data_IF_779644648966
#
_entry.id   IF_779644648966
#
_cell.length_a   1.000
_cell.length_b   1.000
_cell.length_c   1.000
_cell.angle_alpha   90.00
_cell.angle_beta   90.00
_cell.angle_gamma   90.00
#
_symmetry.space_group_name_H-M   'P 1'
#
loop_
_entity.id
_entity.type
_entity.pdbx_description
1 polymer ?
#
# COMPACT_ATOMS: atom_id res chain seq x y z
N UNK A 1 6.18 -8.27 20.72
CA UNK A 1 7.64 -7.65 21.16
C UNK A 1 8.38 -8.85 20.10
N UNK A 2 8.41 -9.98 21.64
CA UNK A 2 9.67 -11.37 21.21
C UNK A 2 9.40 -11.97 20.06
N UNK A 3 8.23 -11.89 19.22
CA UNK A 3 7.97 -12.51 17.83
C UNK A 3 9.54 -11.64 17.30
N UNK A 4 9.65 -10.41 17.04
CA UNK A 4 10.23 -9.63 16.23
C UNK A 4 11.98 -10.04 16.41
N UNK A 5 12.21 -10.06 17.65
CA UNK A 5 13.78 -10.12 17.99
C UNK A 5 14.11 -11.61 17.61
N UNK A 6 13.32 -12.65 17.41
CA UNK A 6 14.05 -14.17 16.88
C UNK A 6 13.98 -14.42 15.60
N UNK A 7 13.70 -13.85 14.66
CA UNK A 7 13.10 -13.42 13.32
C UNK A 7 14.72 -12.60 12.55
N UNK A 8 15.10 -11.78 13.76
CA UNK A 8 16.38 -10.74 13.43
C UNK A 8 17.34 -12.03 13.47
N UNK A 9 17.26 -12.87 14.39
CA UNK A 9 18.68 -14.14 14.77
C UNK A 9 18.66 -14.69 13.57
N UNK A 10 17.67 -15.41 13.22
CA UNK A 10 17.51 -16.09 12.02
C UNK A 10 17.94 -15.43 10.62
N UNK A 11 17.31 -14.43 11.01
CA UNK A 11 17.91 -13.57 9.09
C UNK A 11 19.12 -13.52 9.44
N UNK A 12 20.29 -13.45 10.43
CA UNK A 12 21.83 -12.88 10.48
C UNK A 12 21.92 -13.75 10.28
N UNK A 13 21.79 -15.25 11.05
CA UNK A 13 22.52 -16.78 9.99
C UNK A 13 22.41 -17.03 8.61
N UNK A 14 20.86 -16.64 8.54
CA UNK A 14 20.89 -16.92 6.67
C UNK A 14 21.69 -16.01 6.21
N UNK A 15 21.82 -14.92 6.60
CA UNK A 15 22.71 -13.95 5.43
C UNK A 15 24.35 -14.64 5.69
N UNK A 16 24.72 -14.90 7.35
CA UNK A 16 26.21 -15.41 7.32
C UNK A 16 26.06 -16.84 6.49
N UNK A 17 25.33 -17.87 6.16
CA UNK A 17 25.41 -18.49 5.28
C UNK A 17 25.59 -18.27 3.65
N UNK A 18 24.95 -16.91 3.58
CA UNK A 18 24.53 -16.48 1.61
C UNK A 18 25.88 -16.08 1.68
N UNK A 19 26.46 -15.42 2.42
CA UNK A 19 27.75 -14.94 2.84
C UNK A 19 29.02 -15.47 2.58
N UNK A 20 28.98 -17.05 2.96
CA UNK A 20 29.86 -18.51 2.85
C UNK A 20 29.86 -18.81 1.51
N UNK A 21 28.39 -18.63 0.73
CA UNK A 21 28.29 -19.40 -0.60
C UNK A 21 28.84 -18.34 -1.30
N UNK A 22 28.64 -16.86 -1.55
CA UNK A 22 29.40 -15.99 -2.45
C UNK A 22 30.92 -16.06 -2.66
N UNK A 23 31.29 -16.75 -0.91
CA UNK A 23 32.88 -16.79 -1.38
C UNK A 23 33.42 -17.86 -2.16
N UNK A 24 32.46 -19.05 -2.06
CA UNK A 24 33.09 -19.95 -2.88
C UNK A 24 32.58 -19.71 -4.66
N UNK A 25 31.49 -19.25 -4.82
CA UNK A 25 30.99 -19.13 -6.19
C UNK A 25 32.41 -17.75 -6.91
N UNK A 26 32.55 -16.41 -6.08
CA UNK A 26 34.10 -15.88 -6.04
C UNK A 26 34.92 -16.60 -6.80
N UNK A 27 35.72 -17.81 -6.32
CA UNK A 27 36.73 -18.23 -5.80
C UNK A 27 36.52 -19.22 -6.75
N UNK A 28 35.24 -19.73 -7.60
CA UNK A 28 35.51 -20.92 -8.70
C UNK A 28 35.20 -20.33 -9.75
N UNK A 29 34.81 -19.05 -9.99
CA UNK A 29 34.88 -18.31 -11.34
C UNK A 29 36.56 -18.18 -11.98
N UNK A 30 37.20 -17.34 -11.15
CA UNK A 30 38.52 -17.01 -11.22
C UNK A 30 39.06 -18.66 -12.69
N UNK A 31 38.73 -19.45 -12.22
CA UNK A 31 39.33 -20.21 -13.13
C UNK A 31 38.72 -20.82 -14.79
N UNK A 32 37.99 -19.93 -15.46
CA UNK A 32 36.96 -20.25 -16.51
C UNK A 32 37.05 -19.01 -17.06
N UNK A 33 37.89 -18.14 -17.55
CA UNK A 33 37.81 -16.81 -18.37
C UNK A 33 39.17 -17.34 -19.28
N UNK A 34 38.91 -17.88 -20.28
CA UNK A 34 39.79 -17.97 -21.66
C UNK A 34 38.20 -17.98 -23.17
N UNK A 35 38.17 -17.16 -23.78
CA UNK A 35 37.23 -16.93 -24.95
C UNK A 35 35.62 -17.56 -24.81
N UNK A 36 35.47 -16.40 -25.23
CA UNK A 36 34.13 -16.33 -26.30
C UNK A 36 33.81 -14.35 -27.08
N UNK A 37 34.29 -14.77 -28.41
CA UNK A 37 33.92 -13.59 -29.16
C UNK A 37 32.39 -12.69 -29.58
N UNK A 38 32.34 -11.32 -29.13
CA UNK A 38 30.81 -10.86 -29.16
C UNK A 38 29.85 -11.10 -30.63
N UNK A 39 28.95 -11.65 -30.37
CA UNK A 39 27.95 -11.98 -31.75
C UNK A 39 26.58 -12.06 -31.42
N UNK A 40 25.60 -10.88 -31.44
CA UNK A 40 24.11 -11.14 -31.79
C UNK A 40 23.20 -11.35 -30.36
N UNK A 41 22.80 -10.48 -29.93
CA UNK A 41 21.61 -10.48 -28.69
C UNK A 41 20.48 -9.57 -29.69
N UNK A 42 19.23 -10.70 -29.12
CA UNK A 42 18.04 -9.80 -30.00
C UNK A 42 17.35 -8.41 -29.05
N UNK A 43 16.61 -8.06 -29.97
CA UNK A 43 16.33 -6.08 -28.89
C UNK A 43 15.34 -6.05 -27.77
N UNK A 44 14.92 -7.75 -27.40
CA UNK A 44 14.29 -7.42 -25.81
C UNK A 44 15.74 -7.45 -24.87
N UNK A 45 16.76 -7.04 -24.97
CA UNK A 45 18.12 -6.68 -24.09
C UNK A 45 18.24 -5.49 -24.16
N UNK A 46 17.76 -4.56 -24.50
CA UNK A 46 18.01 -3.12 -24.06
C UNK A 46 17.16 -2.37 -23.42
N UNK A 47 15.76 -2.76 -23.20
CA UNK A 47 14.78 -2.38 -22.13
C UNK A 47 14.75 -3.06 -20.64
N UNK A 48 15.51 -4.11 -20.89
CA UNK A 48 16.37 -5.02 -19.45
C UNK A 48 17.62 -4.17 -18.53
N UNK A 49 18.61 -4.10 -19.83
CA UNK A 49 19.82 -3.71 -19.57
C UNK A 49 19.90 -2.36 -18.91
N UNK A 50 18.81 -1.28 -20.04
CA UNK A 50 18.97 0.08 -19.54
C UNK A 50 17.77 0.40 -18.20
N UNK A 51 17.34 -0.41 -17.60
CA UNK A 51 16.54 -0.65 -16.15
C UNK A 51 17.53 -1.01 -15.22
N UNK A 52 18.49 -2.20 -15.26
CA UNK A 52 18.28 -2.69 -14.28
C UNK A 52 19.98 -3.16 -14.65
N UNK A 53 20.57 -2.34 -15.68
CA UNK A 53 22.46 -2.62 -16.04
C UNK A 53 22.98 -3.47 -15.60
N UNK A 54 22.22 -4.73 -16.41
CA UNK A 54 22.91 -6.46 -15.86
C UNK A 54 24.55 -6.29 -15.87
N UNK A 55 24.79 -5.84 -17.00
CA UNK A 55 25.96 -5.79 -17.86
C UNK A 55 26.66 -5.18 -17.00
N UNK A 56 26.69 -4.08 -16.17
CA UNK A 56 27.80 -3.35 -15.00
C UNK A 56 27.26 -4.41 -13.91
N UNK A 57 26.25 -4.62 -13.79
CA UNK A 57 26.45 -5.66 -12.39
C UNK A 57 26.80 -7.15 -12.53
N UNK A 58 27.64 -7.33 -14.32
CA UNK A 58 27.78 -9.03 -14.34
C UNK A 58 27.23 -9.87 -13.98
N UNK A 59 25.76 -9.26 -14.15
CA UNK A 59 24.61 -10.58 -14.36
C UNK A 59 23.97 -10.80 -15.54
N UNK A 60 23.15 -12.10 -15.14
CA UNK A 60 22.40 -12.70 -16.61
C UNK A 60 21.03 -12.75 -15.72
N UNK A 61 19.84 -12.36 -16.95
CA UNK A 61 18.17 -12.65 -16.56
C UNK A 61 17.86 -13.85 -15.93
N UNK A 62 18.53 -15.16 -16.03
CA UNK A 62 18.58 -16.42 -15.55
C UNK A 62 19.14 -16.41 -14.32
N UNK A 63 20.15 -15.52 -14.07
CA UNK A 63 20.84 -15.49 -12.60
C UNK A 63 19.61 -14.62 -12.07
N UNK A 64 19.49 -13.67 -12.05
CA UNK A 64 18.63 -12.98 -11.16
C UNK A 64 17.39 -13.83 -10.87
N UNK A 65 16.66 -14.14 -12.02
CA UNK A 65 15.60 -15.03 -12.00
C UNK A 65 15.84 -15.75 -10.89
N UNK A 66 16.44 -16.50 -11.30
CA UNK A 66 16.97 -17.74 -10.32
C UNK A 66 17.34 -17.29 -8.49
N UNK A 67 17.99 -16.06 -8.86
CA UNK A 67 18.19 -15.49 -7.08
C UNK A 67 17.08 -14.88 -6.33
N UNK A 68 15.88 -14.32 -7.55
CA UNK A 68 14.04 -13.91 -7.19
C UNK A 68 13.78 -15.32 -6.71
N UNK A 69 13.97 -16.14 -6.95
CA UNK A 69 13.37 -17.65 -6.84
C UNK A 69 14.02 -18.20 -6.07
N UNK A 70 15.33 -18.33 -5.28
CA UNK A 70 15.48 -19.02 -4.45
C UNK A 70 15.51 -18.14 -2.70
N UNK A 71 15.23 -16.43 -3.29
CA UNK A 71 15.01 -15.12 -2.15
C UNK A 71 13.57 -15.55 -2.01
N UNK A 72 12.64 -15.88 -2.52
CA UNK A 72 10.76 -16.57 -2.72
C UNK A 72 10.70 -17.53 -1.72
N UNK A 73 11.44 -18.20 -2.42
CA UNK A 73 11.34 -19.41 -1.52
C UNK A 73 11.97 -19.78 -0.01
N UNK A 74 13.00 -19.24 0.41
CA UNK A 74 13.56 -18.88 1.06
C UNK A 74 12.90 -18.31 2.23
N UNK A 75 11.78 -17.22 1.78
CA UNK A 75 10.83 -16.29 2.75
C UNK A 75 9.44 -17.37 2.96
N UNK A 76 9.11 -17.87 1.95
CA UNK A 76 7.64 -18.36 1.40
C UNK A 76 8.07 -19.96 2.84
N UNK A 77 9.79 -20.36 2.82
CA UNK A 77 9.81 -21.38 4.07
C UNK A 77 8.90 -20.98 5.36
N UNK A 78 8.80 -19.90 5.66
CA UNK A 78 8.48 -19.15 6.80
C UNK A 78 6.68 -19.56 7.07
N UNK A 79 6.24 -19.40 6.21
CA UNK A 79 4.73 -20.10 6.12
C UNK A 79 4.62 -21.78 6.87
N UNK A 80 5.94 -22.75 6.53
CA UNK A 80 6.30 -24.09 7.36
C UNK A 80 6.99 -23.94 8.67
N UNK A 81 7.80 -22.95 8.47
CA UNK A 81 8.68 -22.88 9.62
C UNK A 81 7.83 -22.19 11.10
N UNK A 82 6.84 -21.42 11.48
CA UNK A 82 6.70 -20.57 12.29
C UNK A 82 5.46 -21.71 12.52
N UNK A 83 4.53 -22.29 12.51
CA UNK A 83 3.89 -23.15 12.56
C UNK A 83 4.38 -24.69 13.30
N UNK A 84 5.55 -25.06 12.76
CA UNK A 84 6.32 -26.30 13.61
C UNK A 84 7.03 -25.76 14.67
N UNK A 85 8.12 -24.59 15.13
CA UNK A 85 8.19 -24.44 15.77
C UNK A 85 7.30 -23.81 16.82
N UNK A 86 6.16 -23.14 16.65
CA UNK A 86 5.23 -22.92 17.78
C UNK A 86 3.99 -23.80 17.96
N UNK A 87 3.96 -24.55 17.30
CA UNK A 87 3.59 -25.95 17.18
C UNK A 87 3.73 -26.94 18.09
N UNK A 88 5.59 -27.18 18.48
CA UNK A 88 5.52 -27.72 19.48
C UNK A 88 5.68 -26.75 20.70
N UNK A 89 5.57 -25.63 20.72
CA UNK A 89 5.41 -24.96 22.21
C UNK A 89 3.27 -24.58 22.74
N UNK A 90 2.95 -26.02 21.84
CA UNK A 90 1.39 -26.52 22.11
C UNK A 90 0.40 -25.33 21.56
N UNK A 91 0.68 -24.57 20.64
CA UNK A 91 -0.43 -23.68 19.48
C UNK A 91 -0.52 -24.50 17.81
N UNK A 92 -1.80 -24.29 17.95
CA UNK A 92 -2.62 -25.27 16.97
C UNK A 92 -1.83 -24.63 15.11
N UNK A 93 -1.12 -25.43 14.68
CA UNK A 93 -0.09 -25.55 13.41
C UNK A 93 -1.24 -24.77 12.51
N UNK A 94 -2.38 -25.37 12.20
CA UNK A 94 -2.95 -24.79 11.02
C UNK A 94 -3.37 -22.79 11.28
N UNK A 95 -4.04 -22.52 12.75
CA UNK A 95 -3.89 -21.40 12.93
C UNK A 95 -2.53 -20.61 12.97
N UNK A 96 -1.68 -20.77 13.20
CA UNK A 96 -0.16 -20.23 12.80
C UNK A 96 0.14 -20.14 11.71
N UNK A 97 -0.53 -21.52 10.63
CA UNK A 97 -0.03 -20.72 9.36
C UNK A 97 -1.09 -19.87 8.69
N UNK A 98 -2.53 -20.07 9.15
CA UNK A 98 -3.15 -19.17 8.30
C UNK A 98 -2.65 -17.43 8.90
N UNK A 99 -2.54 -17.24 10.37
CA UNK A 99 -2.08 -16.28 10.90
C UNK A 99 -0.91 -15.34 10.40
N UNK A 100 -0.04 -16.34 9.55
CA UNK A 100 1.42 -15.74 9.11
C UNK A 100 1.54 -15.13 7.70
N UNK A 101 0.18 -16.27 7.06
CA UNK A 101 0.25 -16.39 5.35
C UNK A 101 -0.98 -14.58 5.60
N UNK A 102 -1.64 -14.40 6.08
CA UNK A 102 -2.78 -13.49 6.13
C UNK A 102 -2.00 -12.32 6.88
N UNK A 103 -0.80 -12.33 7.85
CA UNK A 103 -0.14 -11.11 8.29
C UNK A 103 1.25 -10.54 6.93
N UNK A 104 0.99 -11.64 6.33
CA UNK A 104 2.29 -11.03 5.24
C UNK A 104 1.43 -10.18 4.05
N UNK A 105 0.57 -11.10 3.72
CA UNK A 105 -0.60 -10.44 2.88
C UNK A 105 -0.73 -8.80 3.16
N UNK A 106 -1.50 -8.80 4.57
CA UNK A 106 -1.73 -7.20 5.24
C UNK A 106 -0.77 -6.46 4.74
N UNK A 107 0.72 -7.04 5.48
CA UNK A 107 1.65 -6.45 5.75
C UNK A 107 2.09 -5.87 3.83
N UNK A 108 2.30 -6.68 2.84
CA UNK A 108 2.49 -6.51 1.59
C UNK A 108 1.91 -4.86 1.23
N UNK A 109 -0.12 -5.32 1.47
CA UNK A 109 -0.98 -4.03 0.80
C UNK A 109 -0.70 -3.03 1.66
N UNK A 110 -0.54 -2.94 3.05
CA UNK A 110 -0.54 -1.85 3.98
C UNK A 110 1.21 -1.23 3.24
N UNK A 111 1.91 -1.98 3.21
CA UNK A 111 3.51 -1.39 2.29
C UNK A 111 2.98 -0.68 1.09
N UNK A 112 2.37 -1.58 0.19
CA UNK A 112 2.56 -0.80 -0.85
C UNK A 112 1.28 0.39 -1.20
N UNK A 113 0.22 0.32 -0.43
CA UNK A 113 -0.31 1.81 0.10
C UNK A 113 0.38 3.04 0.67
N UNK A 114 1.03 3.02 1.58
CA UNK A 114 2.03 3.65 2.30
C UNK A 114 3.13 3.90 1.19
N UNK A 115 3.82 3.26 0.69
CA UNK A 115 4.65 3.69 -0.69
C UNK A 115 3.98 4.63 -1.81
N UNK A 116 2.75 4.09 -2.14
CA UNK A 116 2.10 5.50 -3.41
C UNK A 116 1.71 6.46 -2.69
N UNK A 117 1.16 6.53 -1.20
CA UNK A 117 0.94 8.23 -0.65
C UNK A 117 2.23 8.99 -0.32
N UNK A 118 3.32 8.09 -0.09
CA UNK A 118 4.65 8.91 -0.06
C UNK A 118 5.27 9.03 -0.87
N UNK A 119 5.10 8.65 -2.09
CA UNK A 119 5.56 8.90 -3.70
C UNK A 119 4.81 10.13 -4.33
N UNK A 120 3.52 10.10 -4.17
CA UNK A 120 2.57 11.23 -4.03
C UNK A 120 2.80 12.41 -3.62
N UNK A 121 2.88 12.40 -2.48
CA UNK A 121 3.23 13.69 -1.69
C UNK A 121 4.71 14.17 -1.32
N UNK A 122 5.84 13.37 -2.40
CA UNK A 122 7.37 13.98 -2.76
C UNK A 122 6.93 14.58 -4.11
N UNK A 123 6.09 14.12 -4.86
CA UNK A 123 6.08 14.45 -6.17
C UNK A 123 5.12 15.74 -6.25
N UNK A 124 4.56 16.15 -4.80
CA UNK A 124 3.30 17.25 -4.52
C UNK A 124 2.50 16.70 -5.55
N UNK A 125 1.98 15.48 -5.20
CA UNK A 125 0.47 15.48 -5.38
C UNK A 125 -0.15 15.45 -4.26
N UNK A 126 -1.71 15.16 -4.06
CA UNK A 126 -2.09 14.41 -2.95
C UNK A 126 -2.45 13.32 -2.61
N UNK A 127 -2.15 12.42 -1.19
CA UNK A 127 -1.79 11.33 -0.97
C UNK A 127 -2.54 10.21 -1.72
N UNK A 128 -2.35 10.06 -2.43
CA UNK A 128 -2.76 8.47 -3.56
C UNK A 128 -2.97 7.74 -2.60
N UNK A 129 -4.53 6.17 -2.98
CA UNK A 129 -5.04 5.60 -2.19
C UNK A 129 -5.84 5.01 -3.14
N UNK A 130 -6.27 3.53 -2.64
CA UNK A 130 -6.88 2.50 -3.99
C UNK A 130 -8.42 3.20 -3.98
N UNK A 131 -8.19 3.24 -5.04
CA UNK A 131 -9.93 4.01 -5.58
C UNK A 131 -11.10 3.11 -6.06
N UNK A 132 -12.36 3.75 -5.80
CA UNK A 132 -13.25 2.77 -6.29
C UNK A 132 -13.27 2.51 -7.71
N UNK A 133 -13.01 3.53 -8.78
CA UNK A 133 -12.70 3.16 -10.27
C UNK A 133 -11.91 2.16 -10.46
N UNK A 134 -10.80 1.92 -9.26
CA UNK A 134 -10.14 0.04 -9.76
C UNK A 134 -11.04 -1.04 -9.82
N UNK A 135 -12.13 -1.14 -8.73
CA UNK A 135 -13.45 -1.74 -8.84
C UNK A 135 -13.86 -2.08 -10.25
N UNK A 136 -13.98 -1.10 -10.99
CA UNK A 136 -15.19 -1.39 -12.35
C UNK A 136 -13.53 -2.09 -13.33
N UNK A 137 -12.30 -1.82 -12.83
CA UNK A 137 -11.47 -2.73 -13.63
C UNK A 137 -11.03 -3.75 -13.45
N UNK A 138 -11.74 -4.33 -12.37
CA UNK A 138 -11.47 -5.87 -11.68
C UNK A 138 -13.00 -6.56 -11.98
N UNK A 139 -14.02 -5.65 -12.04
CA UNK A 139 -15.42 -6.33 -12.68
C UNK A 139 -15.04 -6.77 -13.95
N UNK A 140 -14.54 -5.89 -15.07
CA UNK A 140 -14.03 -6.41 -16.66
C UNK A 140 -13.02 -6.99 -16.63
N UNK A 141 -12.23 -7.70 -15.70
CA UNK A 141 -11.38 -8.84 -15.63
C UNK A 141 -9.88 -8.58 -15.54
N UNK A 142 -9.69 -7.21 -14.71
CA UNK A 142 -8.89 -6.51 -14.56
C UNK A 142 -7.82 -6.98 -13.29
N UNK A 143 -7.22 -7.86 -13.14
CA UNK A 143 -6.74 -8.78 -11.69
C UNK A 143 -5.29 -9.12 -11.35
N UNK A 144 -4.51 -8.29 -12.36
CA UNK A 144 -2.97 -8.53 -12.23
C UNK A 144 -2.63 -7.17 -12.43
N UNK A 145 -0.88 -7.35 -11.91
CA UNK A 145 -0.33 -6.13 -11.86
C UNK A 145 0.01 -5.52 -12.98
N UNK A 146 -0.50 -5.94 -14.08
CA UNK A 146 -0.27 -5.37 -15.55
C UNK A 146 -0.93 -4.78 -15.69
N UNK A 147 -2.21 -4.55 -15.15
CA UNK A 147 -3.38 -4.06 -15.47
C UNK A 147 -3.37 -2.29 -14.76
N UNK A 148 -2.47 -2.38 -13.52
CA UNK A 148 -1.86 -1.31 -12.95
C UNK A 148 -1.03 -0.84 -13.39
N UNK A 149 0.09 -1.33 -14.23
CA UNK A 149 0.82 -0.59 -14.89
C UNK A 149 0.59 -0.04 -16.17
N UNK A 150 -0.05 -1.06 -17.16
CA UNK A 150 -0.45 -0.79 -18.16
C UNK A 150 -1.90 1.04 -18.16
N UNK A 151 -2.46 0.99 -16.82
CA UNK A 151 -3.07 2.38 -16.76
C UNK A 151 -1.81 3.63 -16.37
N UNK A 152 -1.47 3.06 -15.71
CA UNK A 152 -0.07 3.91 -15.20
C UNK A 152 0.33 4.46 -16.67
N UNK A 153 1.11 3.70 -17.34
CA UNK A 153 1.73 3.77 -18.60
C UNK A 153 0.57 5.13 -19.16
N UNK A 154 -0.49 4.78 -19.56
CA UNK A 154 -1.83 5.43 -20.34
C UNK A 154 -1.69 7.07 -19.72
N UNK A 155 -1.34 7.42 -18.28
CA UNK A 155 -1.35 8.28 -17.82
C UNK A 155 -0.84 8.83 -17.61
N UNK A 156 1.18 8.74 -17.49
CA UNK A 156 1.98 9.22 -18.57
C UNK A 156 1.22 9.28 -19.70
N UNK A 157 1.41 8.84 -20.70
CA UNK A 157 0.75 9.23 -22.25
C UNK A 157 0.15 10.02 -22.36
N UNK A 158 -0.94 10.41 -21.19
CA UNK A 158 -2.26 11.53 -21.05
C UNK A 158 -1.35 12.21 -21.01
N UNK A 159 -0.39 12.79 -19.81
CA UNK A 159 0.21 14.01 -19.55
C UNK A 159 0.99 14.49 -21.25
N UNK A 160 1.33 14.30 -22.31
CA UNK A 160 1.68 14.57 -23.31
C UNK A 160 0.26 15.14 -23.92
N UNK A 161 -1.02 15.29 -23.55
CA UNK A 161 -1.94 15.86 -24.06
C UNK A 161 -2.21 16.58 -23.61
N UNK A 162 -2.13 16.60 -22.47
CA UNK A 162 -2.22 18.00 -21.19
C UNK A 162 -2.81 19.30 -22.11
N UNK A 163 -1.86 19.53 -22.83
CA UNK A 163 -2.71 21.26 -23.62
C UNK A 163 -3.69 21.02 -23.97
N UNK A 164 -4.38 20.27 -24.74
CA UNK A 164 -5.58 19.78 -25.51
C UNK A 164 -6.51 19.85 -24.63
N UNK A 165 -6.51 19.67 -23.43
CA UNK A 165 -7.56 19.29 -22.21
C UNK A 165 -7.78 20.72 -22.03
N UNK A 166 -6.87 22.25 -21.92
CA UNK A 166 -7.76 23.27 -21.41
C UNK A 166 -8.68 23.75 -22.34
N UNK A 167 -9.01 23.27 -23.60
CA UNK A 167 -9.86 23.43 -24.60
C UNK A 167 -11.31 22.97 -24.61
N UNK A 168 -11.51 22.06 -24.37
CA UNK A 168 -12.34 20.83 -23.79
C UNK A 168 -13.01 20.47 -22.33
N UNK A 169 -12.66 21.36 -21.41
CA UNK A 169 -12.88 20.13 -19.95
C UNK A 169 -13.94 20.69 -19.52
N UNK A 170 -14.34 22.01 -19.13
CA UNK A 170 -14.97 22.55 -18.21
C UNK A 170 -16.13 22.01 -18.54
N UNK A 171 -16.69 21.62 -19.87
CA UNK A 171 -18.91 21.20 -19.87
C UNK A 171 -17.78 19.58 -19.59
N UNK A 172 -17.14 18.76 -19.90
CA UNK A 172 -16.97 17.26 -19.87
C UNK A 172 -16.97 17.19 -18.83
N UNK A 173 -15.96 17.87 -17.67
CA UNK A 173 -15.64 17.18 -16.20
C UNK A 173 -16.69 17.54 -15.17
N UNK A 174 -17.42 17.81 -15.68
CA UNK A 174 -19.20 18.04 -14.84
C UNK A 174 -19.71 17.27 -14.32
N UNK A 175 -20.31 16.22 -16.02
CA UNK A 175 -20.90 15.10 -15.68
C UNK A 175 -20.31 13.89 -15.18
N UNK A 176 -18.66 14.04 -14.95
CA UNK A 176 -17.81 13.09 -15.03
C UNK A 176 -18.02 12.58 -13.74
N UNK A 177 -17.56 14.00 -13.22
CA UNK A 177 -17.40 14.54 -10.99
C UNK A 177 -18.87 13.92 -10.71
N UNK A 178 -20.30 14.18 -11.24
CA UNK A 178 -21.52 13.59 -10.93
C UNK A 178 -21.24 12.14 -10.87
N UNK A 179 -21.14 11.85 -12.21
CA UNK A 179 -21.09 10.32 -11.97
C UNK A 179 -20.30 9.34 -10.73
N UNK A 180 -18.63 10.25 -10.91
CA UNK A 180 -18.05 9.42 -9.72
C UNK A 180 -18.64 9.75 -8.21
N UNK A 181 -18.89 10.79 -8.16
CA UNK A 181 -20.05 11.59 -6.65
C UNK A 181 -20.80 10.22 -6.34
N UNK A 182 -21.67 9.96 -7.21
CA UNK A 182 -22.64 9.00 -7.31
C UNK A 182 -22.29 7.55 -6.85
N UNK A 183 -20.72 6.98 -7.20
CA UNK A 183 -20.37 5.64 -7.13
C UNK A 183 -19.79 6.08 -5.64
N UNK A 184 -18.99 7.40 -5.53
CA UNK A 184 -19.10 7.04 -3.72
C UNK A 184 -19.65 7.20 -2.65
N UNK A 185 -20.76 7.77 -3.20
CA UNK A 185 -21.92 7.98 -2.74
C UNK A 185 -22.47 6.67 -2.54
N UNK A 186 -22.42 5.58 -2.91
CA UNK A 186 -22.50 4.38 -3.08
C UNK A 186 -22.41 3.53 -1.74
N UNK A 187 -21.13 3.53 -1.15
CA UNK A 187 -20.50 3.50 -0.12
C UNK A 187 -21.28 3.58 1.36
N UNK A 188 -21.61 5.02 1.46
CA UNK A 188 -22.65 4.99 2.53
C UNK A 188 -23.95 3.71 2.47
N UNK A 189 -24.18 2.93 2.05
CA UNK A 189 -25.21 1.30 2.01
C UNK A 189 -24.91 0.72 2.84
N UNK A 190 -23.21 0.96 3.07
CA UNK A 190 -22.50 -0.45 4.05
C UNK A 190 -22.94 0.41 5.35
N UNK A 191 -23.06 1.61 5.68
CA UNK A 191 -23.24 1.78 7.32
C UNK A 191 -24.13 1.35 7.88
N UNK A 192 -23.57 0.88 9.08
CA UNK A 192 -25.08 0.27 10.25
C UNK A 192 -26.04 1.75 10.11
N UNK A 193 -27.22 2.15 10.01
CA UNK A 193 -28.19 3.04 9.97
C UNK A 193 -28.63 2.98 11.39
N UNK A 194 -28.78 1.74 11.73
CA UNK A 194 -29.78 0.94 12.91
C UNK A 194 -29.57 1.65 14.53
N UNK A 195 -28.15 1.37 14.54
CA UNK A 195 -27.50 2.22 15.59
C UNK A 195 -27.10 3.53 15.43
N UNK A 196 -27.66 4.41 16.41
CA UNK A 196 -27.45 5.68 16.49
C UNK A 196 -25.72 6.37 17.20
N UNK A 197 -24.98 5.45 17.57
CA UNK A 197 -24.15 5.84 17.88
C UNK A 197 -23.14 5.30 16.64
N UNK A 198 -23.42 4.92 15.62
CA UNK A 198 -22.89 4.78 14.31
C UNK A 198 -23.39 5.66 13.26
N UNK A 199 -24.57 5.97 13.84
CA UNK A 199 -25.75 6.84 12.05
C UNK A 199 -24.86 8.33 12.51
N UNK A 200 -25.27 8.93 13.88
CA UNK A 200 -24.95 9.77 13.95
C UNK A 200 -23.49 10.20 13.57
N UNK A 201 -22.28 10.01 14.19
CA UNK A 201 -21.04 10.21 13.01
C UNK A 201 -20.99 10.39 12.32
N UNK A 202 -21.19 9.08 11.37
CA UNK A 202 -21.43 8.76 9.85
C UNK A 202 -22.18 10.19 9.08
N UNK A 203 -24.02 10.50 10.04
CA UNK A 203 -23.86 11.75 9.55
C UNK A 203 -23.43 13.01 9.56
N UNK A 204 -22.84 13.19 10.66
CA UNK A 204 -22.20 14.84 10.90
C UNK A 204 -20.95 14.72 9.69
N UNK A 205 -20.65 13.55 9.60
CA UNK A 205 -18.93 13.84 8.29
C UNK A 205 -19.83 13.84 7.45
N UNK A 206 -20.65 13.37 6.53
CA UNK A 206 -21.67 13.56 5.24
C UNK A 206 -22.26 15.15 5.08
N UNK A 207 -22.81 15.59 6.21
CA UNK A 207 -23.08 16.57 6.32
C UNK A 207 -21.86 18.13 6.44
N UNK A 208 -21.25 17.45 7.28
CA UNK A 208 -20.23 18.40 8.34
C UNK A 208 -19.21 18.75 6.97
N UNK A 209 -18.68 18.27 5.43
CA UNK A 209 -17.73 18.00 4.37
C UNK A 209 -18.47 19.37 3.59
N UNK A 210 -19.40 19.45 2.95
CA UNK A 210 -20.10 20.62 2.28
C UNK A 210 -20.65 21.42 2.91
N UNK A 211 -20.67 21.51 4.61
CA UNK A 211 -21.29 23.10 5.43
C UNK A 211 -20.39 23.54 5.80
N UNK A 212 -18.78 22.75 5.78
CA UNK A 212 -17.85 23.85 6.51
C UNK A 212 -16.80 23.39 5.13
N UNK A 213 -17.32 23.50 3.96
CA UNK A 213 -15.67 23.33 2.39
C UNK A 213 -14.80 22.82 3.20
N UNK A 214 -14.51 21.77 3.87
CA UNK A 214 -13.40 21.68 4.75
C UNK A 214 -13.90 19.97 4.57
N UNK A 215 -13.11 19.42 3.99
CA UNK A 215 -12.93 17.46 4.48
C UNK A 215 -12.42 17.31 5.79
N UNK A 216 -11.11 18.02 6.27
CA UNK A 216 -11.02 18.16 7.57
C UNK A 216 -11.91 17.69 8.67
N UNK A 217 -12.41 19.18 8.50
CA UNK A 217 -13.76 19.26 9.55
C UNK A 217 -14.62 18.26 9.73
N UNK A 218 -15.03 18.15 8.32
CA UNK A 218 -16.15 16.93 8.70
C UNK A 218 -15.78 15.55 9.11
N UNK A 219 -14.61 15.61 8.73
CA UNK A 219 -13.77 14.30 8.87
C UNK A 219 -13.67 14.13 10.73
N UNK A 220 -13.38 15.47 11.29
CA UNK A 220 -13.14 15.37 12.52
C UNK A 220 -14.46 14.77 13.41
N UNK A 221 -15.35 15.49 12.82
CA UNK A 221 -16.54 15.69 13.74
C UNK A 221 -17.09 13.76 13.70
N UNK A 222 -16.70 13.19 12.93
CA UNK A 222 -16.79 11.81 12.77
C UNK A 222 -16.11 11.14 13.91
N UNK A 223 -14.83 11.30 14.06
CA UNK A 223 -13.77 10.59 14.97
C UNK A 223 -14.03 11.28 16.40
N UNK A 224 -14.04 12.50 16.30
CA UNK A 224 -14.72 12.64 17.97
C UNK A 224 -15.81 12.37 18.05
N UNK A 225 -16.92 12.62 17.34
CA UNK A 225 -18.39 12.21 18.13
C UNK A 225 -18.37 10.34 18.24
N UNK A 226 -17.97 9.50 17.31
CA UNK A 226 -18.36 7.98 17.27
C UNK A 226 -17.44 7.51 18.82
N UNK A 227 -16.17 8.11 19.39
CA UNK A 227 -15.85 7.44 20.64
C UNK A 227 -16.65 8.09 21.46
N UNK A 228 -17.12 9.41 21.73
CA UNK A 228 -17.97 9.82 22.71
C UNK A 228 -19.62 8.68 23.02
N UNK A 229 -19.97 8.61 21.51
CA UNK A 229 -21.16 7.78 21.18
C UNK A 229 -21.42 6.73 22.05
N UNK A 230 -20.51 6.24 21.51
CA UNK A 230 -19.96 4.40 21.94
C UNK A 230 -19.88 4.46 23.27
N UNK A 231 -18.72 5.32 24.05
CA UNK A 231 -18.85 5.06 25.27
C UNK A 231 -20.22 5.90 26.43
N UNK A 232 -21.48 6.74 25.83
CA UNK A 232 -22.51 6.84 26.11
C UNK A 232 -23.38 5.58 26.08
N UNK A 233 -23.15 5.03 25.31
CA UNK A 233 -23.91 3.91 24.71
C UNK A 233 -23.52 2.88 25.78
N UNK A 234 -22.34 3.13 26.67
CA UNK A 234 -22.04 1.28 27.55
C UNK A 234 -20.96 0.21 26.70
N UNK A 235 -21.12 0.64 25.43
CA UNK A 235 -20.36 -0.18 24.38
C UNK A 235 -18.74 -0.11 24.45
N UNK A 236 -18.09 0.50 25.47
CA UNK A 236 -16.81 0.94 25.63
C UNK A 236 -15.66 0.24 25.17
N UNK A 237 -16.06 -1.14 25.51
CA UNK A 237 -15.11 -2.08 24.46
C UNK A 237 -15.19 -2.43 23.40
N UNK A 238 -15.93 -2.22 23.11
CA UNK A 238 -15.75 -1.94 21.49
C UNK A 238 -15.00 -1.24 20.25
N UNK A 239 -14.28 -0.10 21.38
CA UNK A 239 -13.59 1.21 20.63
C UNK A 239 -12.21 0.07 21.27
N UNK A 240 -11.87 0.52 19.98
CA UNK A 240 -10.48 -0.50 19.57
C UNK A 240 -9.56 1.49 20.50
N UNK A 241 -8.49 1.14 21.00
CA UNK A 241 -7.55 2.01 21.66
C UNK A 241 -6.46 3.21 20.71
N UNK A 242 -7.21 2.41 19.38
CA UNK A 242 -6.58 3.12 18.56
C UNK A 242 -7.43 4.27 17.83
N UNK A 243 -8.88 4.13 18.14
CA UNK A 243 -9.66 5.56 18.28
C UNK A 243 -9.85 6.14 19.19
N UNK A 244 -9.44 5.81 20.72
CA UNK A 244 -9.24 7.41 21.44
C UNK A 244 -7.89 7.72 21.03
N UNK A 245 -6.99 7.69 20.63
CA UNK A 245 -5.42 8.21 20.04
C UNK A 245 -5.87 8.90 19.41
N UNK A 246 -7.08 8.72 18.28
CA UNK A 246 -6.92 9.43 16.96
C UNK A 246 -8.27 10.51 17.61
N UNK A 247 -9.25 10.27 18.63
CA UNK A 247 -9.94 11.78 18.99
C UNK A 247 -8.97 12.44 19.95
N UNK A 248 -8.29 11.71 20.53
CA UNK A 248 -6.70 13.35 20.85
C UNK A 248 -6.25 13.99 19.83
N UNK A 249 -5.86 13.19 18.52
CA UNK A 249 -4.97 13.58 17.73
C UNK A 249 -6.07 15.05 17.06
N UNK A 250 -7.47 14.53 16.48
CA UNK A 250 -8.50 15.08 16.03
C UNK A 250 -8.97 16.45 17.12
N UNK A 251 -9.22 16.08 18.28
CA UNK A 251 -9.35 17.39 19.42
C UNK A 251 -8.32 18.56 19.44
N UNK A 252 -7.24 17.96 19.30
CA UNK A 252 -5.52 18.72 19.05
C UNK A 252 -5.89 19.50 17.59
N UNK A 253 -6.48 18.85 16.59
CA UNK A 253 -6.16 19.31 15.25
C UNK A 253 -7.12 20.57 15.06
N UNK A 254 -8.24 20.10 15.96
CA UNK A 254 -9.36 21.60 15.56
C UNK A 254 -9.27 22.78 16.97
N UNK A 255 -8.38 22.19 17.96
CA UNK A 255 -7.75 23.16 19.07
C UNK A 255 -6.84 24.10 18.29
N UNK A 256 -5.90 23.65 16.45
CA UNK A 256 -4.83 24.40 16.41
C UNK A 256 -5.51 25.15 15.45
N UNK A 257 -6.45 24.84 14.96
CA UNK A 257 -6.83 25.32 13.19
C UNK A 257 -7.63 26.13 14.00
N UNK A 258 -8.40 26.48 15.72
CA UNK A 258 -9.40 27.10 16.09
C UNK A 258 -8.22 28.62 16.61
N UNK A 259 -7.46 28.17 16.87
CA UNK A 259 -6.26 28.98 17.67
C UNK A 259 -4.78 29.86 16.18
N UNK A 260 -4.91 28.97 15.51
CA UNK A 260 -3.78 29.41 14.73
C UNK A 260 -5.31 30.43 13.34
N UNK A 261 -4.80 32.07 13.81
CA UNK A 261 -5.51 32.77 12.88
C UNK A 261 -5.48 32.83 11.51
N UNK A 262 -6.49 32.82 10.49
CA UNK A 262 -6.39 32.56 9.33
C UNK A 262 -5.69 33.77 8.60
N UNK A 263 -4.46 33.57 8.25
CA UNK A 263 -3.59 34.75 7.59
C UNK A 263 -4.02 34.57 6.35
N UNK A 264 -4.14 35.77 5.79
CA UNK A 264 -4.39 36.32 4.79
C UNK A 264 -4.35 34.94 3.28
N UNK A 265 -4.17 34.29 2.91
CA UNK A 265 -3.95 33.59 1.71
C UNK A 265 -5.32 33.58 0.81
N UNK A 266 -5.66 34.77 -0.03
CA UNK A 266 -6.36 34.48 -0.93
C UNK A 266 -5.66 34.20 -2.09
#
# INVERSE_FOLDING_TARGET
MYAFSGTMGHVSVSISYLASLDRNIILMNKTNTTNHNPTNLPQLSNFLERTFHLTEHHTTVRREMLAGLTIFVSMAYILFVNPSILGEAGMDKGAVFTATAFSAVLGCVLMADSISMLAGSVMGTTATSAYVESSAGIAIGGRTGLTALTTGALFVLSLFFSPLLTVVTDQVTAPALIIVGVLMASALKHINWDSFEVALPAFLVIVGMPLTYNISYGIAFGFVTYPILMTAAGKRKEVNPLMWAMLLVFILLLYILAIVPRGNIA
#
